data_IF_753371054721
#
_entry.id   IF_753371054721
#
_cell.length_a   1.000
_cell.length_b   1.000
_cell.length_c   1.000
_cell.angle_alpha   90.00
_cell.angle_beta   90.00
_cell.angle_gamma   90.00
#
_symmetry.space_group_name_H-M   'P 1'
#
loop_
_entity.id
_entity.type
_entity.pdbx_description
1 polymer ?
#
# COMPACT_ATOMS: atom_id res chain seq x y z
N UNK A 1 -6.68 -13.29 34.70
CA UNK A 1 -6.98 -13.58 33.34
C UNK A 1 -7.63 -13.07 32.41
N UNK A 2 -6.11 -12.15 31.81
CA UNK A 2 -6.38 -11.87 30.64
C UNK A 2 -7.47 -12.61 29.46
N UNK A 3 -8.00 -12.25 28.90
CA UNK A 3 -8.48 -12.65 27.65
C UNK A 3 -8.26 -11.06 26.30
N UNK A 4 -7.32 -11.43 25.35
CA UNK A 4 -6.85 -10.63 24.82
C UNK A 4 -7.47 -10.63 23.30
N UNK A 5 -8.04 -9.33 23.17
CA UNK A 5 -8.68 -8.95 22.41
C UNK A 5 -7.89 -9.15 20.70
N UNK A 6 -8.29 -10.62 20.09
CA UNK A 6 -8.06 -10.36 18.78
C UNK A 6 -8.84 -9.51 17.65
N UNK A 7 -8.20 -8.64 16.79
CA UNK A 7 -8.65 -8.03 16.01
C UNK A 7 -9.82 -9.04 15.02
N UNK A 8 -10.66 -8.91 14.74
CA UNK A 8 -11.27 -9.51 13.67
C UNK A 8 -10.86 -8.66 12.08
N UNK A 9 -9.79 -9.12 11.21
CA UNK A 9 -9.68 -9.20 10.49
C UNK A 9 -11.06 -9.13 9.33
N UNK A 10 -11.38 -8.44 8.83
CA UNK A 10 -13.03 -8.45 7.56
C UNK A 10 -12.78 -9.65 6.86
N UNK A 11 -13.24 -10.67 6.78
CA UNK A 11 -13.59 -11.92 5.96
C UNK A 11 -13.38 -11.41 4.57
N UNK A 12 -13.70 -10.17 3.96
CA UNK A 12 -13.93 -9.82 3.05
C UNK A 12 -12.56 -9.75 2.73
N UNK A 13 -11.60 -9.83 3.32
CA UNK A 13 -9.98 -9.34 2.66
C UNK A 13 -9.43 -11.09 2.31
N UNK A 14 -9.96 -12.02 2.89
CA UNK A 14 -9.43 -13.26 2.88
C UNK A 14 -9.72 -13.97 1.38
N UNK A 15 -10.91 -12.78 0.73
CA UNK A 15 -11.16 -13.94 -0.51
C UNK A 15 -11.09 -13.29 -2.00
N UNK A 16 -10.37 -11.83 -1.50
CA UNK A 16 -10.02 -11.24 -3.01
C UNK A 16 -8.81 -12.06 -3.66
N UNK A 17 -9.42 -12.05 -5.43
CA UNK A 17 -8.01 -12.50 -5.52
C UNK A 17 -6.85 -11.04 -5.55
N UNK A 18 -5.80 -11.99 -5.25
CA UNK A 18 -4.49 -10.86 -4.87
C UNK A 18 -3.30 -11.23 -5.84
N UNK A 19 -2.21 -9.97 -5.52
CA UNK A 19 -1.50 -10.26 -7.14
C UNK A 19 0.34 -10.29 -6.94
N UNK A 20 1.02 -10.67 -7.11
CA UNK A 20 2.62 -10.44 -6.68
C UNK A 20 3.24 -9.32 -6.62
N UNK A 21 4.14 -8.81 -6.42
CA UNK A 21 4.65 -7.71 -6.69
C UNK A 21 4.92 -7.88 -8.01
N UNK A 22 5.45 -8.75 -8.75
CA UNK A 22 5.26 -8.38 -10.38
C UNK A 22 3.99 -8.38 -11.04
N UNK A 23 2.52 -8.22 -9.97
CA UNK A 23 1.61 -8.68 -10.57
C UNK A 23 0.71 -9.43 -11.34
N UNK A 24 1.70 -10.08 -10.78
CA UNK A 24 0.87 -11.79 -11.27
C UNK A 24 -0.30 -11.86 -10.42
N UNK A 25 -1.35 -12.62 -11.15
CA UNK A 25 -2.83 -13.03 -10.67
C UNK A 25 -1.91 -14.87 -9.43
N UNK A 26 -2.86 -13.78 -8.45
CA UNK A 26 -2.62 -15.43 -7.58
C UNK A 26 -3.77 -16.55 -7.68
N UNK A 27 -3.51 -17.40 -7.73
CA UNK A 27 -4.69 -18.22 -7.66
C UNK A 27 -5.13 -18.06 -5.81
N UNK A 28 -6.79 -18.34 -5.93
CA UNK A 28 -7.41 -18.14 -5.27
C UNK A 28 -7.65 -19.23 -4.23
N UNK A 29 -6.91 -20.19 -4.06
CA UNK A 29 -6.60 -20.93 -3.14
C UNK A 29 -5.27 -22.04 -3.63
N UNK A 30 -4.54 -22.72 -2.65
CA UNK A 30 -3.70 -23.72 -3.41
C UNK A 30 -2.91 -24.27 -2.38
N UNK A 31 -2.44 -25.49 -3.00
CA UNK A 31 -1.54 -26.58 -1.78
C UNK A 31 -0.23 -26.99 -2.32
N UNK A 32 0.54 -26.73 -1.41
CA UNK A 32 2.23 -26.91 -1.74
C UNK A 32 2.63 -28.10 -0.83
N UNK A 33 3.01 -29.21 -1.32
CA UNK A 33 3.80 -30.08 -0.97
C UNK A 33 4.83 -29.90 0.30
N UNK A 34 4.94 -30.28 1.80
CA UNK A 34 5.97 -29.94 2.68
C UNK A 34 5.52 -28.49 3.33
N UNK A 35 4.92 -27.66 2.70
CA UNK A 35 4.22 -26.68 3.22
C UNK A 35 3.50 -26.19 3.66
N UNK A 36 2.61 -27.02 3.04
CA UNK A 36 0.25 -26.59 3.67
C UNK A 36 -0.27 -26.03 2.37
N UNK A 37 -1.46 -25.90 2.93
CA UNK A 37 -2.62 -24.88 1.96
C UNK A 37 -2.93 -23.66 2.28
N UNK A 38 -3.06 -23.03 1.37
CA UNK A 38 -3.78 -21.80 1.77
C UNK A 38 -5.27 -21.47 0.57
N UNK A 39 -6.37 -21.69 1.80
CA UNK A 39 -7.51 -21.52 1.10
C UNK A 39 -8.29 -19.57 1.26
N UNK A 40 -6.84 -19.04 0.81
CA UNK A 40 -7.02 -17.78 0.48
C UNK A 40 -6.14 -17.30 -0.83
N UNK A 41 -6.15 -16.01 -1.37
CA UNK A 41 -5.15 -15.59 -2.35
C UNK A 41 -3.85 -15.55 -2.25
N UNK A 42 -4.04 -15.30 -0.87
CA UNK A 42 -2.17 -14.99 -0.20
C UNK A 42 -1.92 -15.57 1.30
N UNK A 43 -1.46 -16.49 1.66
CA UNK A 43 -0.90 -16.96 2.62
C UNK A 43 0.42 -16.59 2.64
N UNK A 44 1.02 -16.76 4.43
CA UNK A 44 2.37 -17.36 4.93
C UNK A 44 2.31 -18.81 5.74
N UNK A 45 2.28 -20.02 5.52
CA UNK A 45 2.26 -20.82 6.12
C UNK A 45 3.35 -21.23 6.61
N UNK A 46 4.15 -21.09 6.24
CA UNK A 46 5.60 -21.21 6.68
C UNK A 46 6.35 -20.25 7.51
N UNK A 47 5.36 -19.32 7.36
CA UNK A 47 5.67 -17.91 8.25
C UNK A 47 7.11 -17.86 8.42
N UNK A 48 7.41 -17.08 7.02
CA UNK A 48 8.25 -16.51 5.92
C UNK A 48 8.29 -15.10 6.42
N UNK A 49 10.02 -14.61 6.60
CA UNK A 49 9.92 -13.41 7.18
C UNK A 49 9.56 -12.52 6.38
N UNK A 50 9.63 -12.38 4.89
CA UNK A 50 9.32 -11.96 3.61
C UNK A 50 7.62 -11.62 3.73
N UNK A 51 7.08 -12.45 4.35
CA UNK A 51 5.71 -11.79 4.50
C UNK A 51 4.63 -13.16 3.31
N UNK A 52 3.52 -12.87 3.00
CA UNK A 52 2.42 -13.62 2.42
C UNK A 52 3.14 -13.79 1.08
N UNK A 53 2.62 -15.14 0.81
CA UNK A 53 2.87 -15.23 -1.09
C UNK A 53 2.04 -16.19 -1.09
N UNK A 54 1.77 -16.56 -2.69
CA UNK A 54 1.22 -17.04 -3.73
C UNK A 54 1.47 -18.14 -4.41
N UNK A 55 0.90 -19.03 -4.88
CA UNK A 55 0.51 -19.52 -6.05
C UNK A 55 0.73 -18.92 -7.37
N UNK A 56 1.37 -18.37 -8.49
CA UNK A 56 0.58 -17.47 -9.29
C UNK A 56 -0.74 -18.15 -10.27
N UNK A 57 -1.52 -17.78 -11.45
CA UNK A 57 -2.09 -18.58 -12.21
C UNK A 57 -1.48 -18.94 -13.62
N UNK A 58 -0.85 -17.59 -13.57
CA UNK A 58 0.21 -18.25 -15.12
C UNK A 58 1.50 -18.27 -14.50
N UNK A 59 1.75 -19.40 -14.70
CA UNK A 59 3.48 -20.02 -14.54
C UNK A 59 4.94 -18.90 -15.06
N UNK A 60 4.11 -18.25 -16.40
CA UNK A 60 4.93 -17.45 -16.81
C UNK A 60 5.25 -16.14 -16.84
N UNK A 61 4.07 -15.85 -15.80
CA UNK A 61 4.35 -14.03 -15.41
C UNK A 61 5.36 -14.11 -14.03
N UNK A 62 5.30 -14.74 -13.42
CA UNK A 62 6.78 -14.98 -12.43
C UNK A 62 7.68 -15.72 -12.60
N UNK A 63 9.11 -15.47 -12.53
CA UNK A 63 10.29 -16.41 -12.62
C UNK A 63 10.11 -17.75 -12.13
N UNK A 64 8.90 -18.14 -11.26
CA UNK A 64 8.96 -19.35 -10.40
C UNK A 64 7.15 -19.24 -10.83
N UNK A 65 6.52 -20.56 -10.19
CA UNK A 65 5.47 -21.15 -10.03
C UNK A 65 4.08 -20.40 -8.77
N UNK A 66 5.50 -19.26 -8.25
CA UNK A 66 4.82 -18.50 -7.03
C UNK A 66 5.45 -17.55 -6.95
N UNK A 67 4.70 -16.12 -6.05
CA UNK A 67 5.52 -14.88 -6.33
C UNK A 67 4.95 -14.34 -4.61
N UNK A 68 5.96 -13.63 -4.09
CA UNK A 68 5.50 -12.46 -3.13
C UNK A 68 4.32 -11.48 -2.96
N UNK A 69 3.38 -11.28 -2.37
CA UNK A 69 2.14 -11.25 -2.76
C UNK A 69 2.13 -9.36 -2.34
N UNK A 70 1.56 -8.46 -2.62
CA UNK A 70 1.58 -6.97 -2.52
C UNK A 70 0.51 -6.87 -1.22
N UNK A 71 0.65 -5.99 -0.29
CA UNK A 71 0.07 -6.27 1.16
C UNK A 71 -1.47 -5.71 0.62
N UNK A 72 -2.42 -6.36 1.58
CA UNK A 72 -3.67 -5.85 1.09
C UNK A 72 -3.10 -4.40 0.96
N UNK A 73 -4.22 -3.73 0.59
CA UNK A 73 -4.07 -2.18 0.61
C UNK A 73 -5.01 -1.74 1.11
N UNK A 74 -5.94 -2.32 2.08
CA UNK A 74 -6.54 -1.41 3.22
C UNK A 74 -5.55 -0.54 4.38
N UNK A 75 -4.49 -0.77 4.41
CA UNK A 75 -3.37 0.57 4.94
C UNK A 75 -3.07 1.73 4.71
N UNK A 76 -3.10 1.31 3.52
CA UNK A 76 -3.40 3.10 2.81
C UNK A 76 -4.75 3.54 2.21
N UNK A 77 -5.68 2.75 2.22
CA UNK A 77 -6.76 3.18 1.91
C UNK A 77 -7.40 3.85 3.35
N UNK A 78 -7.21 3.36 4.50
CA UNK A 78 -7.72 3.76 5.89
C UNK A 78 -6.76 5.33 5.98
N UNK A 79 -5.72 6.02 5.38
CA UNK A 79 -5.74 7.29 5.05
C UNK A 79 -5.90 7.88 3.81
N UNK A 80 -6.30 7.27 2.78
CA UNK A 80 -6.22 7.95 1.80
C UNK A 80 -7.74 8.89 1.63
N UNK A 81 -7.42 10.12 0.99
CA UNK A 81 -8.44 11.20 1.20
C UNK A 81 -8.50 11.78 -0.67
N UNK A 82 -10.00 11.93 -1.09
CA UNK A 82 -10.64 12.01 -2.01
C UNK A 82 -9.86 13.49 -2.83
N UNK A 83 -9.08 13.51 -3.83
CA UNK A 83 -8.08 14.91 -4.22
C UNK A 83 -8.50 15.49 -5.25
N UNK A 84 -9.26 16.19 -5.67
CA UNK A 84 -9.53 17.65 -4.50
C UNK A 84 -10.52 16.81 -3.59
N UNK A 85 -10.59 17.57 -2.58
CA UNK A 85 -11.77 17.42 -1.52
C UNK A 85 -12.96 17.90 -2.02
N UNK A 86 -13.87 17.17 -1.90
CA UNK A 86 -15.49 17.47 -2.78
C UNK A 86 -14.95 17.30 -4.06
N UNK A 87 -14.33 17.12 -5.01
CA UNK A 87 -14.29 16.51 -6.55
C UNK A 87 -15.72 15.82 -6.53
N UNK A 88 -16.21 16.39 -7.66
CA UNK A 88 -17.23 15.62 -8.69
C UNK A 88 -16.79 15.99 -10.03
N UNK A 89 -17.70 15.09 -10.57
CA UNK A 89 -16.90 14.66 -12.26
C UNK A 89 -18.22 15.41 -12.60
N UNK A 90 -18.15 15.34 -14.02
CA UNK A 90 -18.75 16.45 -15.05
C UNK A 90 -20.64 16.50 -14.94
N UNK A 91 -21.14 15.65 -14.15
CA UNK A 91 -22.51 15.07 -14.29
C UNK A 91 -22.69 15.57 -12.77
N UNK A 92 -21.77 15.58 -11.77
CA UNK A 92 -22.36 16.04 -10.54
C UNK A 92 -21.87 15.07 -9.22
N UNK A 93 -21.69 13.97 -10.01
CA UNK A 93 -21.28 12.54 -8.91
C UNK A 93 -19.88 12.70 -8.60
N UNK A 94 -20.07 12.15 -6.78
CA UNK A 94 -19.26 12.83 -5.92
C UNK A 94 -18.11 11.17 -5.56
N UNK A 95 -17.19 11.14 -5.44
CA UNK A 95 -15.86 10.10 -5.14
C UNK A 95 -17.48 9.18 -4.14
N UNK A 96 -18.17 9.76 -3.37
CA UNK A 96 -18.88 8.38 -2.69
C UNK A 96 -19.96 7.61 -3.40
N UNK A 97 -20.60 8.55 -4.45
CA UNK A 97 -21.50 8.15 -5.14
C UNK A 97 -20.57 6.82 -6.23
N UNK A 98 -19.27 7.08 -6.43
CA UNK A 98 -18.36 6.39 -7.58
C UNK A 98 -18.48 4.94 -6.39
N UNK A 99 -18.13 5.16 -5.01
CA UNK A 99 -18.33 3.63 -4.06
C UNK A 99 -19.26 3.32 -3.93
N UNK A 100 -20.39 4.17 -3.83
CA UNK A 100 -21.99 2.91 -3.64
C UNK A 100 -22.46 2.46 -4.97
N UNK A 101 -22.44 3.07 -5.97
CA UNK A 101 -22.96 2.14 -7.22
C UNK A 101 -21.47 1.57 -7.56
N UNK A 102 -20.64 1.02 -7.18
CA UNK A 102 -19.49 0.69 -7.84
C UNK A 102 -18.94 0.47 -9.00
N UNK A 103 -19.31 1.74 -9.69
CA UNK A 103 -18.69 2.65 -10.67
C UNK A 103 -16.73 1.78 -10.92
N UNK A 104 -16.26 1.78 -9.91
CA UNK A 104 -14.94 1.93 -10.56
C UNK A 104 -14.76 0.51 -9.33
N UNK A 105 -13.38 0.47 -9.18
CA UNK A 105 -12.42 -0.68 -8.32
C UNK A 105 -11.02 0.28 -7.57
N UNK A 106 -11.03 -0.17 -6.61
CA UNK A 106 -9.54 0.20 -5.94
C UNK A 106 -8.63 0.47 -6.27
N UNK A 107 -8.68 -0.65 -7.62
CA UNK A 107 -7.49 -0.96 -8.06
C UNK A 107 -7.17 -0.04 -9.73
N UNK A 108 -8.43 1.04 -9.54
CA UNK A 108 -8.25 2.01 -10.19
C UNK A 108 -8.95 1.49 -12.16
N UNK A 109 -9.72 0.45 -11.94
CA UNK A 109 -10.27 -0.24 -13.00
C UNK A 109 -12.24 0.52 -12.88
N UNK A 110 -12.41 -0.06 -14.08
CA UNK A 110 -13.87 0.05 -14.45
C UNK A 110 -14.80 -0.99 -12.94
N UNK A 111 -15.88 -0.45 -12.40
CA UNK A 111 -16.67 -1.12 -11.49
C UNK A 111 -17.53 -2.29 -11.81
N UNK A 112 -17.87 -2.97 -11.31
CA UNK A 112 -19.26 -3.63 -12.14
C UNK A 112 -20.72 -2.72 -12.20
N UNK A 113 -21.06 -1.67 -11.29
CA UNK A 113 -21.65 -0.65 -11.97
C UNK A 113 -21.40 0.12 -12.97
N UNK A 114 -20.34 0.26 -13.95
CA UNK A 114 -20.06 0.70 -14.81
C UNK A 114 -20.98 0.40 -15.68
N UNK A 115 -21.68 1.22 -16.49
CA UNK A 115 -22.34 -0.11 -18.13
C UNK A 115 -21.25 0.44 -19.01
N UNK A 116 -21.15 0.05 -19.60
CA UNK A 116 -20.16 -0.02 -21.22
C UNK A 116 -20.79 0.36 -21.69
N UNK A 117 -21.73 1.36 -22.06
CA UNK A 117 -21.98 2.37 -22.81
C UNK A 117 -22.48 3.74 -22.79
N UNK A 118 -21.88 4.37 -21.52
CA UNK A 118 -21.08 5.55 -20.79
C UNK A 118 -19.98 6.02 -21.29
N UNK A 119 -19.19 5.27 -22.06
CA UNK A 119 -18.22 5.52 -22.79
C UNK A 119 -16.73 5.23 -21.71
N UNK A 120 -15.72 6.44 -21.40
CA UNK A 120 -14.65 6.39 -20.76
C UNK A 120 -14.75 7.27 -19.57
N UNK A 121 -14.22 6.89 -18.55
CA UNK A 121 -14.17 7.78 -17.09
C UNK A 121 -13.50 9.45 -17.72
N UNK A 122 -12.48 9.30 -19.17
CA UNK A 122 -12.12 10.68 -19.02
C UNK A 122 -13.26 11.63 -19.91
N UNK A 123 -14.28 11.22 -20.47
CA UNK A 123 -16.09 11.76 -20.68
C UNK A 123 -16.29 12.60 -19.47
N UNK A 124 -16.32 12.24 -18.24
CA UNK A 124 -16.18 12.58 -17.09
C UNK A 124 -15.72 13.39 -16.32
N UNK A 125 -14.31 13.40 -17.01
CA UNK A 125 -13.55 14.19 -16.07
C UNK A 125 -13.54 15.87 -15.83
N UNK A 126 -13.56 16.70 -14.63
CA UNK A 126 -13.53 17.70 -13.98
C UNK A 126 -11.98 18.02 -13.97
N UNK A 127 -11.52 19.42 -14.24
CA UNK A 127 -10.21 19.55 -13.43
C UNK A 127 -9.30 19.22 -14.50
N UNK A 128 -9.56 18.18 -15.56
CA UNK A 128 -8.62 16.84 -15.83
C UNK A 128 -8.28 15.75 -15.40
N UNK A 129 -8.92 15.75 -14.09
CA UNK A 129 -9.04 14.83 -13.62
C UNK A 129 -10.41 13.55 -13.17
N UNK A 130 -10.18 12.43 -13.87
CA UNK A 130 -11.23 11.30 -13.30
C UNK A 130 -11.00 10.82 -11.91
N UNK A 131 -12.25 9.99 -11.79
CA UNK A 131 -12.95 9.13 -10.33
C UNK A 131 -11.85 8.42 -10.22
N UNK A 132 -11.21 7.67 -11.39
CA UNK A 132 -9.62 6.93 -11.31
C UNK A 132 -8.36 7.74 -10.17
N UNK A 133 -8.31 8.99 -10.26
CA UNK A 133 -7.04 9.74 -9.88
C UNK A 133 -7.74 10.86 -8.88
N UNK A 134 -8.71 11.21 -8.55
CA UNK A 134 -9.23 12.05 -7.83
C UNK A 134 -9.86 10.93 -6.45
N UNK A 135 -10.88 10.04 -7.22
CA UNK A 135 -11.19 9.20 -5.53
C UNK A 135 -10.49 7.93 -5.08
N UNK A 136 -10.71 8.25 -3.85
CA UNK A 136 -9.80 7.24 -2.69
C UNK A 136 -10.37 5.63 -3.22
N UNK A 137 -11.54 5.19 -3.40
CA UNK A 137 -12.40 4.16 -3.88
C UNK A 137 -12.29 3.94 -5.20
N UNK A 138 -11.48 4.46 -6.03
CA UNK A 138 -11.14 4.21 -7.10
C UNK A 138 -9.67 4.54 -7.79
N UNK A 139 -9.06 4.04 -6.72
CA UNK A 139 -7.39 3.66 -6.77
C UNK A 139 -6.96 5.27 -6.65
N UNK A 140 -7.39 6.17 -6.54
CA UNK A 140 -7.06 7.91 -6.79
C UNK A 140 -6.39 8.17 -5.49
N UNK A 141 -6.91 9.58 -5.73
CA UNK A 141 -6.74 10.26 -4.10
C UNK A 141 -5.16 10.38 -3.74
N UNK A 142 -5.11 11.34 -2.40
CA UNK A 142 -3.61 11.03 -1.99
C UNK A 142 -4.12 10.37 -0.55
N UNK A 143 -2.71 9.10 -0.30
CA UNK A 143 -2.65 8.14 -0.27
C UNK A 143 -1.07 8.92 1.18
N UNK A 144 -1.62 8.94 2.48
CA UNK A 144 -0.94 9.51 3.28
C UNK A 144 -2.07 10.45 4.16
N UNK A 145 -1.19 11.04 5.29
CA UNK A 145 -2.42 12.27 6.39
C UNK A 145 -2.16 13.54 5.63
N UNK A 146 -3.73 14.11 5.64
CA UNK A 146 -4.01 14.94 4.79
C UNK A 146 -3.11 16.61 4.37
N UNK A 147 -2.11 16.51 5.59
CA UNK A 147 -1.41 17.14 6.38
C UNK A 147 0.11 17.36 5.68
N UNK A 148 0.42 16.14 5.44
CA UNK A 148 1.63 15.60 5.28
C UNK A 148 2.42 16.11 3.95
N UNK A 149 3.18 16.43 3.35
CA UNK A 149 3.56 16.77 2.23
C UNK A 149 5.40 15.61 2.34
N UNK A 150 5.14 15.03 1.34
CA UNK A 150 6.50 14.27 0.81
C UNK A 150 7.72 15.60 0.23
N UNK A 151 9.09 15.24 1.03
CA UNK A 151 9.80 16.10 0.28
C UNK A 151 10.07 16.19 -0.55
N UNK A 152 10.04 17.87 -1.36
CA UNK A 152 10.20 18.16 -2.87
C UNK A 152 11.76 17.82 -3.33
N UNK A 153 11.25 17.04 -4.54
CA UNK A 153 11.94 16.61 -5.22
C UNK A 153 13.48 14.97 -4.62
N UNK A 154 12.95 14.85 -3.35
CA UNK A 154 13.82 13.81 -2.99
C UNK A 154 13.29 12.65 -3.73
N UNK A 155 14.97 12.07 -4.22
CA UNK A 155 15.09 10.43 -4.49
C UNK A 155 16.21 10.14 -3.86
N UNK A 156 16.03 8.94 -3.49
CA UNK A 156 17.08 8.00 -2.87
C UNK A 156 18.29 7.51 -3.72
N UNK A 157 19.39 7.00 -3.30
CA UNK A 157 20.44 6.78 -4.01
C UNK A 157 20.42 5.81 -5.47
N UNK A 158 19.28 5.52 -5.78
CA UNK A 158 18.80 4.45 -6.40
C UNK A 158 18.33 5.44 -7.83
N UNK A 159 17.57 6.67 -7.01
CA UNK A 159 16.67 7.21 -8.24
C UNK A 159 15.20 7.13 -7.49
N UNK A 160 15.12 6.46 -6.70
CA UNK A 160 13.16 6.09 -6.58
C UNK A 160 12.81 7.36 -5.43
N UNK A 161 11.98 7.80 -5.69
CA UNK A 161 11.06 8.96 -5.43
C UNK A 161 9.75 8.32 -4.25
N UNK A 162 9.30 8.93 -3.42
CA UNK A 162 8.26 8.98 -2.72
C UNK A 162 7.29 8.01 -3.14
N UNK A 163 6.66 8.55 -4.64
CA UNK A 163 5.81 7.38 -4.80
C UNK A 163 5.89 6.25 -5.28
N UNK A 164 7.32 5.99 -5.69
CA UNK A 164 7.78 4.37 -6.03
C UNK A 164 8.36 3.74 -4.24
N UNK A 165 8.64 4.15 -3.29
CA UNK A 165 8.18 3.78 -1.90
C UNK A 165 6.99 3.43 -1.51
N UNK A 166 5.99 4.04 -1.98
CA UNK A 166 4.54 4.05 -1.95
C UNK A 166 4.11 2.90 -2.33
N UNK A 167 4.11 2.87 -3.67
CA UNK A 167 3.56 1.77 -4.47
C UNK A 167 4.54 0.40 -4.51
N UNK A 168 4.86 0.25 -4.24
CA UNK A 168 6.05 -0.56 -4.04
C UNK A 168 5.77 -1.32 -1.91
N UNK A 169 5.13 -0.32 -1.74
CA UNK A 169 5.05 -0.90 0.05
C UNK A 169 6.45 -1.04 0.47
N UNK A 170 7.70 -0.60 0.35
CA UNK A 170 9.00 -0.33 0.58
C UNK A 170 9.11 0.01 2.00
N UNK A 171 7.70 0.92 2.43
CA UNK A 171 7.45 1.88 4.37
C UNK A 171 6.06 1.13 4.26
N UNK A 172 6.08 1.75 5.88
CA UNK A 172 4.77 1.89 6.12
C UNK A 172 4.73 3.41 6.90
N UNK A 173 3.50 3.92 7.27
CA UNK A 173 3.67 5.40 7.46
C UNK A 173 3.66 5.44 9.28
N UNK A 174 3.87 4.47 9.56
CA UNK A 174 4.84 4.02 11.10
C UNK A 174 5.95 4.16 11.22
N UNK A 175 7.06 4.43 9.85
CA UNK A 175 8.36 4.32 9.74
C UNK A 175 8.95 3.61 10.19
N UNK A 176 8.78 2.71 9.78
CA UNK A 176 8.93 1.19 9.27
C UNK A 176 9.27 0.85 8.19
N UNK A 177 9.92 -0.46 7.61
CA UNK A 177 10.52 -1.14 6.81
C UNK A 177 9.00 -1.85 6.27
N UNK A 178 7.99 -1.99 4.67
CA UNK A 178 7.34 -2.28 4.70
C UNK A 178 7.32 -3.94 4.05
N UNK A 179 6.37 -4.61 3.80
CA UNK A 179 6.24 -5.88 3.10
C UNK A 179 6.92 -5.83 1.68
N UNK A 180 6.68 -4.94 1.18
CA UNK A 180 7.86 -4.93 0.44
C UNK A 180 9.07 -4.66 -0.29
N UNK A 181 9.76 -4.82 1.10
CA UNK A 181 10.91 -4.02 1.28
C UNK A 181 11.90 -5.38 1.59
N UNK A 182 12.64 -5.67 0.77
CA UNK A 182 13.44 -7.16 1.20
C UNK A 182 14.66 -6.93 1.93
N UNK A 183 14.77 -6.63 3.20
CA UNK A 183 15.59 -6.23 4.01
C UNK A 183 16.96 -7.28 3.60
N UNK A 184 16.57 -8.22 3.99
CA UNK A 184 17.60 -9.74 3.72
C UNK A 184 18.56 -9.22 2.30
N UNK A 185 18.14 -8.73 0.96
CA UNK A 185 18.59 -8.64 -0.21
C UNK A 185 18.98 -7.66 -0.17
N UNK A 186 18.39 -6.11 0.10
CA UNK A 186 18.77 -4.79 -0.42
C UNK A 186 19.43 -4.45 0.99
N UNK A 187 18.97 -4.81 2.13
CA UNK A 187 19.84 -4.34 3.50
C UNK A 187 18.93 -3.31 4.45
N UNK A 188 19.27 -2.06 4.76
CA UNK A 188 18.50 -1.20 5.48
C UNK A 188 17.99 -0.40 4.77
N UNK A 189 16.70 0.25 4.53
CA UNK A 189 15.94 0.88 3.94
C UNK A 189 16.86 2.62 3.63
N UNK A 190 17.36 2.85 5.25
CA UNK A 190 18.30 3.97 5.55
C UNK A 190 19.48 4.03 4.91
N UNK A 191 20.20 2.82 4.33
CA UNK A 191 21.16 3.26 3.56
C UNK A 191 21.22 3.44 1.94
N UNK A 192 19.65 3.72 1.26
CA UNK A 192 19.33 4.65 0.16
C UNK A 192 19.20 5.96 0.35
N UNK A 193 19.67 6.91 1.62
CA UNK A 193 19.45 7.99 1.94
C UNK A 193 20.19 9.09 1.20
N UNK A 194 19.62 9.72 0.46
CA UNK A 194 19.87 11.07 -0.15
C UNK A 194 20.39 12.39 0.66
N UNK A 195 21.28 13.16 0.86
CA UNK A 195 21.52 14.41 1.30
C UNK A 195 21.44 14.24 2.84
N UNK A 196 21.26 12.50 3.33
CA UNK A 196 21.10 12.77 4.94
C UNK A 196 19.52 12.07 5.30
N UNK A 197 18.47 11.95 4.16
CA UNK A 197 17.04 11.72 4.44
C UNK A 197 17.41 10.50 3.92
N UNK A 198 16.36 9.66 4.47
CA UNK A 198 15.61 7.96 3.76
C UNK A 198 14.38 8.93 3.47
N UNK A 199 13.95 7.73 2.70
CA UNK A 199 12.60 7.40 2.64
C UNK A 199 11.42 8.23 3.73
N UNK A 200 12.34 6.78 4.80
CA UNK A 200 11.14 7.18 6.80
C UNK A 200 11.49 8.71 7.08
N UNK A 201 12.18 9.29 6.45
CA UNK A 201 12.28 11.30 6.80
C UNK A 201 11.73 11.55 5.49
N UNK A 202 11.52 11.60 4.46
CA UNK A 202 11.23 12.15 3.28
C UNK A 202 9.70 11.93 2.96
N UNK A 203 9.10 11.10 3.09
CA UNK A 203 8.20 9.93 2.44
C UNK A 203 7.10 10.20 3.77
N UNK A 204 5.76 10.88 3.21
CA UNK A 204 4.45 10.51 3.93
C UNK A 204 4.07 9.47 3.80
N UNK A 205 3.85 8.42 3.09
CA UNK A 205 3.64 7.14 3.19
C UNK A 205 5.05 6.04 4.28
N UNK A 206 6.03 6.99 4.31
CA UNK A 206 7.31 6.02 5.10
C UNK A 206 6.73 6.75 6.68
N UNK A 207 6.12 7.98 6.73
CA UNK A 207 5.64 8.66 8.22
C UNK A 207 6.21 9.45 8.39
N UNK A 208 7.23 10.09 7.44
CA UNK A 208 8.07 11.37 7.45
C UNK A 208 7.38 12.45 6.68
N UNK A 209 7.40 12.92 5.79
CA UNK A 209 7.42 14.02 5.17
C UNK A 209 7.14 15.50 6.40
N UNK A 210 7.30 16.26 5.05
CA UNK A 210 6.82 18.05 6.43
C UNK A 210 5.68 17.76 6.68
N UNK A 211 5.74 17.93 7.65
CA UNK A 211 3.96 17.72 9.13
C UNK A 211 4.13 15.98 9.40
N UNK A 212 5.34 15.35 9.48
CA UNK A 212 5.16 14.04 10.11
C UNK A 212 5.81 14.69 10.75
N UNK A 213 5.43 14.03 12.39
CA UNK A 213 5.80 14.89 13.64
C UNK A 213 6.86 14.01 13.89
N UNK A 214 8.25 14.70 13.50
CA UNK A 214 9.33 14.27 15.00
C UNK A 214 9.39 14.01 15.89
N UNK A 215 9.49 12.34 15.91
CA UNK A 215 9.48 11.55 16.91
C UNK A 215 9.65 10.22 17.05
N UNK A 216 10.76 9.71 15.97
CA UNK A 216 11.70 8.28 16.72
C UNK A 216 13.16 9.35 16.75
N UNK A 217 13.20 9.83 17.97
CA UNK A 217 14.00 10.36 18.35
C UNK A 217 14.94 9.53 19.28
N UNK A 218 15.85 8.84 19.16
CA UNK A 218 16.50 7.81 19.68
C UNK A 218 16.15 7.81 21.22
N UNK A 219 16.13 7.07 22.06
CA UNK A 219 16.19 6.46 23.46
C UNK A 219 17.47 7.04 24.07
N UNK A 220 18.41 7.62 24.50
CA UNK A 220 19.78 7.57 25.51
C UNK A 220 19.42 6.85 26.57
N UNK A 221 20.39 5.48 26.38
CA UNK A 221 20.39 4.72 27.21
C UNK A 221 20.87 5.91 28.86
N UNK A 222 19.87 5.44 29.97
CA UNK A 222 20.49 6.27 30.93
C UNK A 222 22.13 5.92 31.72
N UNK A 223 22.82 6.62 31.61
CA UNK A 223 24.05 6.86 32.11
C UNK A 223 23.60 6.38 33.49
N UNK A 224 24.31 5.91 34.52
CA UNK A 224 24.81 5.44 35.88
C UNK A 224 24.79 6.37 36.11
N UNK A 225 24.85 7.21 37.21
CA UNK A 225 25.53 8.26 38.04
C UNK A 225 26.47 7.55 39.19
N UNK A 226 28.15 8.05 39.10
CA UNK A 226 28.88 7.47 40.05
C UNK A 226 28.50 8.69 41.51
N UNK A 227 28.32 7.87 42.06
CA UNK A 227 28.41 8.50 43.66
C UNK A 227 29.68 9.02 44.42
N UNK A 228 29.75 10.19 45.06
CA UNK A 228 30.95 10.52 45.23
C UNK A 228 30.62 10.32 46.69
#
# INVERSE_FOLDING_TARGET
ASNGSAVTANASAATAVRMTWNGCKCKKEWTWAGIGSCNASCCNPDNDQEGPWCMVEDKTCEDADWGYCKPWQPSMTALCQDAPSGWLDNEGASCGQYRAEGWCTSEGKYGAGWDTTWGDFQEYATGGRTALQACCTCGGGHKGSATCRDAQGWRDSDGDDCQVYQESAWCTHAGRTGAGWHTSTWGQITAFATDGKSALDACCACGGGANGSSSAGAQPASAATPAA
#
